data_IF_593921643255
#
_entry.id   IF_593921643255
#
_cell.length_a   1.000
_cell.length_b   1.000
_cell.length_c   1.000
_cell.angle_alpha   90.00
_cell.angle_beta   90.00
_cell.angle_gamma   90.00
#
_symmetry.space_group_name_H-M   'P 1'
#
loop_
_entity.id
_entity.type
_entity.pdbx_description
1 polymer ?
#
# COMPACT_ATOMS: atom_id res chain seq x y z
N UNK A 1 21.93 75.40 -34.17
CA UNK A 1 22.71 74.20 -34.13
C UNK A 1 21.80 73.33 -35.04
N UNK A 2 22.77 72.60 -36.15
CA UNK A 2 21.75 72.05 -37.72
C UNK A 2 21.60 70.61 -36.74
N UNK A 3 20.45 70.68 -36.40
CA UNK A 3 20.13 69.16 -36.35
C UNK A 3 20.09 67.99 -37.46
N UNK A 4 20.98 67.41 -37.78
CA UNK A 4 20.62 66.85 -39.10
C UNK A 4 19.39 66.12 -39.42
N UNK A 5 18.84 66.16 -40.59
CA UNK A 5 17.78 65.31 -40.97
C UNK A 5 18.02 63.49 -40.34
N UNK A 6 18.84 63.31 -41.09
CA UNK A 6 19.49 62.06 -40.65
C UNK A 6 19.13 61.61 -39.02
N UNK A 7 19.53 62.80 -38.20
CA UNK A 7 19.10 62.09 -36.71
C UNK A 7 18.02 62.50 -36.12
N UNK A 8 16.97 62.74 -37.25
CA UNK A 8 15.70 62.44 -36.81
C UNK A 8 14.95 61.53 -37.23
N UNK A 9 15.62 61.20 -38.66
CA UNK A 9 15.40 59.71 -39.03
C UNK A 9 15.44 58.81 -38.32
N UNK A 10 16.69 58.64 -37.65
CA UNK A 10 16.83 57.57 -37.00
C UNK A 10 16.74 57.79 -35.78
N UNK A 11 16.09 58.96 -34.94
CA UNK A 11 15.57 58.52 -33.86
C UNK A 11 14.03 58.11 -33.83
N UNK A 12 13.31 58.12 -35.00
CA UNK A 12 11.86 57.48 -35.38
C UNK A 12 12.16 56.20 -35.88
N UNK A 13 13.17 55.76 -36.61
CA UNK A 13 13.42 54.28 -36.91
C UNK A 13 14.01 53.70 -35.34
N UNK A 14 14.46 53.81 -34.42
CA UNK A 14 14.48 53.69 -33.11
C UNK A 14 13.32 53.44 -32.05
N UNK A 15 12.69 54.60 -32.41
CA UNK A 15 10.64 54.93 -31.42
C UNK A 15 10.17 53.64 -32.69
N UNK A 16 10.53 53.75 -33.29
CA UNK A 16 8.75 52.46 -34.64
C UNK A 16 9.55 51.04 -33.46
N UNK A 17 11.09 50.79 -33.95
CA UNK A 17 11.54 49.50 -33.40
C UNK A 17 11.18 49.30 -32.42
N UNK A 18 11.59 50.43 -31.35
CA UNK A 18 10.83 50.03 -29.60
C UNK A 18 9.70 49.68 -29.40
N UNK A 19 8.77 50.83 -30.39
CA UNK A 19 6.94 50.19 -30.19
C UNK A 19 6.76 48.81 -30.54
N UNK A 20 7.62 48.49 -31.87
CA UNK A 20 6.97 46.98 -32.31
C UNK A 20 7.10 46.01 -31.80
N UNK A 21 8.81 46.25 -30.87
CA UNK A 21 9.32 45.19 -29.49
C UNK A 21 7.94 45.18 -28.33
N UNK A 22 7.99 46.32 -28.14
CA UNK A 22 6.58 46.24 -26.72
C UNK A 22 5.22 45.70 -27.41
N UNK A 23 4.78 46.18 -28.97
CA UNK A 23 3.43 45.64 -28.88
C UNK A 23 3.99 43.79 -28.94
N UNK A 24 4.67 43.21 -29.62
CA UNK A 24 4.97 42.07 -29.51
C UNK A 24 5.06 41.66 -27.94
N UNK A 25 5.95 42.12 -27.58
CA UNK A 25 5.96 41.59 -25.97
C UNK A 25 4.28 41.88 -25.57
N UNK A 26 3.70 42.11 -25.17
CA UNK A 26 1.69 42.48 -24.87
C UNK A 26 1.22 41.33 -25.67
N UNK A 27 1.64 41.15 -27.05
CA UNK A 27 0.44 40.39 -27.56
C UNK A 27 0.92 38.71 -27.20
N UNK A 28 2.34 38.31 -26.88
CA UNK A 28 2.91 37.41 -25.85
C UNK A 28 2.31 37.36 -24.69
N UNK A 29 2.08 38.32 -24.13
CA UNK A 29 1.69 38.11 -22.70
C UNK A 29 -0.07 37.99 -23.00
N UNK A 30 -0.52 38.32 -23.54
CA UNK A 30 -2.13 38.71 -24.17
C UNK A 30 -2.20 36.81 -24.39
N UNK A 31 -1.30 36.80 -25.04
CA UNK A 31 -1.35 34.82 -26.15
C UNK A 31 -1.49 34.01 -24.87
N UNK A 32 -0.02 33.72 -23.69
CA UNK A 32 0.26 33.08 -23.46
C UNK A 32 -0.48 33.39 -21.53
N UNK A 33 -1.17 34.79 -21.58
CA UNK A 33 -2.28 34.93 -20.15
C UNK A 33 -1.06 35.32 -19.17
N UNK A 34 -0.23 35.30 -19.43
CA UNK A 34 1.41 34.99 -18.08
C UNK A 34 2.01 36.80 -18.55
N UNK A 35 1.59 37.42 -17.08
CA UNK A 35 2.14 39.02 -17.07
C UNK A 35 3.83 38.85 -17.73
N UNK A 36 4.97 37.65 -17.22
CA UNK A 36 6.02 37.52 -17.35
C UNK A 36 6.34 36.09 -18.34
N UNK A 37 6.26 36.39 -19.52
CA UNK A 37 6.85 35.26 -20.65
C UNK A 37 8.21 34.54 -20.68
N UNK A 38 9.27 35.77 -20.33
CA UNK A 38 10.46 35.51 -20.48
C UNK A 38 10.94 35.32 -18.85
N UNK A 39 12.27 34.85 -18.37
CA UNK A 39 12.93 35.07 -17.67
C UNK A 39 13.87 36.50 -17.29
N UNK A 40 14.20 37.40 -18.68
CA UNK A 40 14.42 38.27 -18.93
C UNK A 40 13.84 39.49 -18.23
N UNK A 41 12.28 39.50 -18.63
CA UNK A 41 11.29 40.06 -18.41
C UNK A 41 11.14 40.79 -16.83
N UNK A 42 11.89 39.75 -16.02
CA UNK A 42 11.81 40.21 -14.71
C UNK A 42 12.60 38.81 -13.65
N UNK A 43 13.68 39.30 -13.68
CA UNK A 43 14.51 38.10 -12.96
C UNK A 43 14.21 38.06 -11.60
N UNK A 44 13.54 38.89 -10.93
CA UNK A 44 13.38 38.85 -9.04
C UNK A 44 12.27 37.63 -9.10
N UNK A 45 10.91 38.22 -10.29
CA UNK A 45 9.68 37.73 -10.10
C UNK A 45 9.95 36.37 -10.80
N UNK A 46 10.42 36.26 -11.68
CA UNK A 46 10.77 35.04 -12.34
C UNK A 46 11.53 33.55 -10.93
N UNK A 47 12.90 34.18 -10.77
CA UNK A 47 13.05 33.49 -9.55
C UNK A 47 12.07 32.92 -8.61
N UNK A 48 11.18 34.00 -8.16
CA UNK A 48 10.21 33.75 -7.19
C UNK A 48 9.11 32.70 -7.82
N UNK A 49 8.36 32.78 -8.92
CA UNK A 49 7.78 31.99 -9.91
C UNK A 49 8.41 30.55 -9.96
N UNK A 50 9.89 30.54 -10.16
CA UNK A 50 10.47 29.21 -10.54
C UNK A 50 10.50 28.50 -9.10
N UNK A 51 10.80 28.83 -7.89
CA UNK A 51 10.59 28.67 -6.30
C UNK A 51 9.08 27.85 -6.22
N UNK A 52 8.33 28.92 -6.07
CA UNK A 52 6.91 28.58 -6.07
C UNK A 52 6.39 27.28 -7.27
N UNK A 53 6.63 27.33 -8.21
CA UNK A 53 6.31 26.08 -9.30
C UNK A 53 7.12 24.94 -8.88
N UNK A 54 8.09 25.06 -8.31
CA UNK A 54 8.83 23.77 -7.75
C UNK A 54 8.01 23.45 -6.83
N UNK A 55 7.85 24.47 -5.71
CA UNK A 55 7.00 23.99 -4.09
C UNK A 55 5.89 23.47 -4.77
N UNK A 56 5.00 23.73 -5.63
CA UNK A 56 3.73 22.87 -6.06
C UNK A 56 4.10 21.73 -6.72
N UNK A 57 5.16 21.51 -7.68
CA UNK A 57 5.62 20.27 -8.61
C UNK A 57 5.72 19.06 -7.16
N UNK A 58 6.28 19.64 -5.92
CA UNK A 58 6.39 18.44 -4.21
C UNK A 58 5.63 18.45 -4.18
N UNK A 59 4.75 19.40 -3.82
CA UNK A 59 3.12 19.18 -3.46
C UNK A 59 2.34 18.31 -3.96
N UNK A 60 2.48 18.28 -5.21
CA UNK A 60 1.34 17.43 -6.39
C UNK A 60 2.24 16.07 -6.15
N UNK A 61 3.42 15.83 -6.43
CA UNK A 61 4.32 14.40 -5.88
C UNK A 61 3.90 13.75 -4.37
N UNK A 62 3.34 14.73 -3.08
CA UNK A 62 2.60 14.13 -1.90
C UNK A 62 1.43 13.77 -1.92
N UNK A 63 0.58 14.32 -2.66
CA UNK A 63 -0.62 13.93 -2.72
C UNK A 63 -0.51 12.76 -3.54
N UNK A 64 -0.55 12.61 -4.77
CA UNK A 64 -0.13 11.41 -5.11
C UNK A 64 0.55 9.97 -4.73
N UNK A 65 1.67 10.88 -3.64
CA UNK A 65 1.90 9.41 -2.67
C UNK A 65 0.66 9.04 -2.07
N UNK A 66 0.78 9.96 -1.23
CA UNK A 66 -0.81 10.24 0.31
C UNK A 66 -1.83 9.17 -0.49
N UNK A 67 -2.37 9.80 -1.47
CA UNK A 67 -3.37 8.68 -2.72
C UNK A 67 -3.00 7.39 -2.86
N UNK A 68 -1.80 7.35 -3.56
CA UNK A 68 -1.11 6.01 -3.59
C UNK A 68 -1.22 5.09 -1.80
N UNK A 69 -0.93 5.28 -1.04
CA UNK A 69 -0.50 5.28 0.19
C UNK A 69 -2.03 4.87 1.02
N UNK A 70 -3.01 5.50 0.93
CA UNK A 70 -4.48 5.35 1.02
C UNK A 70 -5.19 4.41 0.16
N UNK A 71 -5.24 4.28 -0.67
CA UNK A 71 -5.40 3.18 -1.69
C UNK A 71 -4.79 1.67 -1.23
N UNK A 72 -3.71 1.49 -0.83
CA UNK A 72 -3.19 0.14 -0.49
C UNK A 72 -3.82 -0.55 1.08
N UNK A 73 -3.32 0.93 2.09
CA UNK A 73 -3.99 0.55 3.36
C UNK A 73 -5.38 0.11 3.37
N UNK A 74 -5.97 0.80 2.02
CA UNK A 74 -7.34 0.58 2.17
C UNK A 74 -8.24 -1.00 1.64
N UNK A 75 -7.36 -1.74 1.11
CA UNK A 75 -6.92 -3.00 0.32
C UNK A 75 -6.52 -3.76 2.09
N UNK A 76 -5.35 -3.17 2.42
CA UNK A 76 -4.68 -3.87 3.55
C UNK A 76 -5.70 -3.96 4.92
N UNK A 77 -6.48 -3.05 5.01
CA UNK A 77 -7.53 -3.03 6.05
C UNK A 77 -8.64 -4.02 5.88
N UNK A 78 -9.29 -4.07 4.27
CA UNK A 78 -10.44 -4.81 4.20
C UNK A 78 -9.84 -6.24 4.17
N UNK A 79 -8.62 -6.57 3.91
CA UNK A 79 -8.37 -8.35 3.54
C UNK A 79 -7.78 -8.74 5.17
N UNK A 80 -7.46 -7.22 5.81
CA UNK A 80 -7.24 -8.01 7.46
C UNK A 80 -8.69 -7.96 8.28
N UNK A 81 -9.83 -7.04 7.74
CA UNK A 81 -11.36 -7.17 8.44
C UNK A 81 -12.08 -8.75 7.83
N UNK A 82 -11.56 -8.96 6.56
CA UNK A 82 -12.05 -10.29 5.93
C UNK A 82 -11.48 -11.37 6.41
N UNK A 83 -10.29 -11.32 6.99
CA UNK A 83 -9.44 -12.24 7.75
C UNK A 83 -9.97 -12.49 9.24
N UNK A 84 -9.98 -11.60 10.03
CA UNK A 84 -10.70 -11.52 11.19
C UNK A 84 -11.67 -12.26 11.44
N UNK A 85 -13.09 -11.80 10.14
CA UNK A 85 -14.40 -12.70 10.40
C UNK A 85 -14.31 -14.12 9.90
N UNK A 86 -13.22 -14.43 8.89
CA UNK A 86 -12.91 -16.03 8.99
C UNK A 86 -12.49 -16.64 10.09
N UNK A 87 -11.10 -15.63 11.44
CA UNK A 87 -11.00 -16.12 12.12
C UNK A 87 -12.14 -16.41 13.42
N UNK A 88 -13.34 -15.44 13.34
CA UNK A 88 -14.11 -15.59 14.27
C UNK A 88 -14.96 -16.64 13.75
N UNK A 89 -15.06 -17.05 12.44
CA UNK A 89 -15.96 -18.16 11.87
C UNK A 89 -15.63 -19.43 12.21
N UNK A 90 -13.79 -19.55 12.22
CA UNK A 90 -13.03 -20.75 12.76
C UNK A 90 -13.32 -21.11 14.21
N UNK A 91 -13.41 -20.23 14.88
CA UNK A 91 -13.34 -20.56 16.61
C UNK A 91 -15.05 -20.50 16.88
N UNK A 92 -16.09 -20.17 16.10
CA UNK A 92 -17.64 -20.88 16.04
C UNK A 92 -17.58 -22.57 16.20
N UNK A 93 -16.56 -23.03 14.56
CA UNK A 93 -16.35 -23.81 14.43
C UNK A 93 -15.70 -24.94 15.37
N UNK A 94 -14.40 -24.41 16.28
CA UNK A 94 -14.13 -24.72 17.20
C UNK A 94 -14.44 -24.88 18.10
N UNK A 95 -15.50 -23.93 18.61
CA UNK A 95 -16.55 -24.72 19.75
C UNK A 95 -17.43 -25.69 19.35
N UNK A 96 -17.74 -25.91 18.12
CA UNK A 96 -18.84 -26.49 17.88
C UNK A 96 -18.49 -27.96 17.94
N UNK A 97 -17.27 -28.19 17.44
CA UNK A 97 -16.66 -29.42 17.26
C UNK A 97 -15.81 -29.78 18.57
N UNK A 98 -15.59 -29.16 19.64
CA UNK A 98 -15.51 -29.91 20.84
C UNK A 98 -16.60 -30.43 21.58
N UNK A 99 -17.70 -30.14 20.74
CA UNK A 99 -18.91 -31.13 21.45
C UNK A 99 -18.93 -32.74 21.17
N UNK A 100 -18.66 -33.09 22.03
CA UNK A 100 -18.50 -34.42 22.22
C UNK A 100 -19.54 -36.04 21.87
N UNK A 101 -20.80 -35.03 21.45
CA UNK A 101 -21.90 -35.66 20.71
C UNK A 101 -21.84 -35.65 19.30
N UNK A 102 -20.88 -35.20 18.27
CA UNK A 102 -21.00 -35.14 17.18
C UNK A 102 -20.31 -36.26 16.39
N UNK A 103 -20.78 -37.27 15.68
CA UNK A 103 -20.46 -38.41 14.93
C UNK A 103 -19.33 -37.88 13.77
N UNK A 104 -18.78 -38.68 13.65
CA UNK A 104 -17.80 -38.61 12.86
C UNK A 104 -18.08 -38.41 11.33
N UNK A 105 -19.14 -38.27 10.74
CA UNK A 105 -19.17 -37.93 9.82
C UNK A 105 -19.84 -36.38 9.70
N UNK A 106 -19.99 -35.82 11.02
CA UNK A 106 -20.20 -34.37 11.02
C UNK A 106 -19.15 -34.01 11.26
N UNK A 107 -17.88 -33.99 11.84
CA UNK A 107 -16.21 -33.97 12.37
C UNK A 107 -15.93 -33.90 10.57
N UNK A 108 -16.18 -34.65 10.03
CA UNK A 108 -15.56 -34.51 8.67
C UNK A 108 -16.34 -33.28 7.63
N UNK A 109 -17.40 -33.14 7.83
CA UNK A 109 -17.81 -31.48 7.36
C UNK A 109 -17.67 -30.48 7.91
N UNK A 110 -17.39 -30.49 9.16
CA UNK A 110 -16.81 -29.16 9.78
C UNK A 110 -15.10 -28.78 9.29
N UNK A 111 -14.47 -30.49 9.37
CA UNK A 111 -12.92 -30.33 9.08
C UNK A 111 -12.87 -29.49 7.51
N UNK A 112 -13.75 -29.82 6.60
CA UNK A 112 -14.10 -29.35 5.06
C UNK A 112 -13.95 -27.93 5.35
N UNK A 113 -15.15 -27.40 5.66
CA UNK A 113 -15.51 -26.09 5.94
C UNK A 113 -14.31 -25.18 6.70
N UNK A 114 -13.30 -26.07 7.50
CA UNK A 114 -12.18 -25.56 8.18
C UNK A 114 -11.59 -25.30 7.52
N UNK A 115 -10.98 -26.46 6.48
CA UNK A 115 -9.85 -26.34 5.24
C UNK A 115 -10.26 -25.36 4.17
N UNK A 116 -11.57 -25.35 4.08
CA UNK A 116 -12.37 -24.07 2.72
C UNK A 116 -11.62 -22.70 3.78
N UNK A 117 -12.22 -22.40 4.89
CA UNK A 117 -11.76 -20.86 5.31
C UNK A 117 -10.36 -20.66 5.16
N UNK A 118 -9.31 -21.95 5.58
CA UNK A 118 -8.19 -21.83 5.51
C UNK A 118 -7.54 -21.19 4.22
N UNK A 119 -8.24 -21.35 2.79
CA UNK A 119 -8.28 -21.55 1.50
C UNK A 119 -8.22 -20.02 1.29
N UNK A 120 -9.50 -19.66 1.79
CA UNK A 120 -9.60 -18.28 1.85
C UNK A 120 -8.94 -16.94 2.48
N UNK A 121 -8.56 -17.25 3.74
CA UNK A 121 -7.17 -16.97 4.33
C UNK A 121 -6.38 -16.67 3.43
N UNK A 122 -6.11 -18.00 3.00
CA UNK A 122 -4.40 -17.52 1.94
C UNK A 122 -4.51 -17.10 1.00
N UNK A 123 -5.97 -16.78 0.43
CA UNK A 123 -6.48 -15.66 -0.60
C UNK A 123 -6.37 -14.44 -0.13
N UNK A 124 -6.58 -14.16 0.83
CA UNK A 124 -6.63 -12.70 1.53
C UNK A 124 -5.26 -12.29 1.55
N UNK A 125 -4.44 -13.76 2.44
CA UNK A 125 -3.57 -13.10 2.47
C UNK A 125 -1.93 -12.93 1.50
N UNK A 126 -2.87 -13.33 0.10
CA UNK A 126 -2.31 -13.08 -1.02
C UNK A 126 -3.11 -12.11 -1.87
N UNK A 127 -3.48 -11.14 -1.24
CA UNK A 127 -4.53 -9.64 -1.50
C UNK A 127 -3.28 -8.91 -2.46
N UNK A 128 -3.61 -8.49 -3.89
CA UNK A 128 -3.11 -7.63 -4.65
C UNK A 128 -3.82 -5.92 -4.60
N UNK A 129 -2.66 -5.11 -4.87
CA UNK A 129 -3.42 -3.54 -4.91
C UNK A 129 -3.70 -3.47 -6.43
N UNK A 130 -4.62 -2.43 -6.72
CA UNK A 130 -5.15 -2.14 -7.93
C UNK A 130 -3.43 -2.50 -9.26
N UNK A 131 -2.19 -2.12 -8.56
CA UNK A 131 -1.05 -2.44 -9.72
C UNK A 131 -0.34 -3.56 -10.10
N UNK A 132 -1.45 -4.52 -9.41
CA UNK A 132 -0.93 -6.11 -9.34
C UNK A 132 0.43 -6.28 -8.03
N UNK A 133 0.47 -5.71 -7.03
CA UNK A 133 1.05 -5.24 -6.13
C UNK A 133 0.92 -6.56 -4.85
N UNK A 134 1.30 -7.25 -4.41
CA UNK A 134 0.99 -7.84 -3.25
C UNK A 134 1.24 -6.83 -2.23
N UNK A 135 0.09 -6.88 -0.91
CA UNK A 135 0.01 -6.15 -0.40
C UNK A 135 0.99 -6.43 0.69
N UNK A 136 0.90 -7.80 1.23
CA UNK A 136 1.47 -8.12 2.53
C UNK A 136 3.11 -9.08 2.35
N UNK A 137 3.64 -8.60 0.95
CA UNK A 137 4.73 -9.23 0.76
C UNK A 137 6.30 -8.23 1.50
N UNK A 138 6.38 -7.32 2.28
CA UNK A 138 6.93 -6.48 2.58
C UNK A 138 7.58 -5.51 1.15
N UNK A 139 8.85 -5.13 1.16
CA UNK A 139 9.05 -5.08 0.00
C UNK A 139 9.14 -5.46 -1.02
N UNK A 140 8.97 -6.74 -1.51
CA UNK A 140 9.25 -8.20 -2.19
C UNK A 140 7.67 -7.79 -2.98
N UNK A 141 7.16 -6.69 -3.53
CA UNK A 141 5.98 -6.50 -3.85
C UNK A 141 5.70 -7.79 -5.47
N UNK A 142 6.15 -8.02 -5.89
CA UNK A 142 6.20 -9.09 -7.05
C UNK A 142 6.03 -10.40 -6.86
N UNK A 143 6.16 -10.82 -5.81
CA UNK A 143 6.43 -12.35 -4.98
C UNK A 143 5.27 -12.61 -4.18
N UNK A 144 4.51 -13.50 -4.27
CA UNK A 144 3.43 -13.90 -3.68
C UNK A 144 3.70 -14.17 -1.92
N UNK A 145 3.00 -13.41 -0.79
CA UNK A 145 3.63 -13.73 0.52
C UNK A 145 3.74 -14.54 1.28
N UNK A 146 2.34 -15.53 0.99
CA UNK A 146 2.06 -16.56 1.58
C UNK A 146 2.25 -18.06 0.29
N UNK A 147 2.93 -18.86 0.33
CA UNK A 147 3.25 -20.16 -0.54
C UNK A 147 2.65 -21.26 0.20
N UNK A 148 2.01 -22.20 -0.48
CA UNK A 148 1.97 -23.44 0.21
C UNK A 148 3.00 -24.41 -0.52
N UNK A 149 3.39 -25.58 0.24
CA UNK A 149 4.50 -26.12 -0.15
C UNK A 149 3.88 -27.78 -0.48
N UNK A 150 4.93 -28.80 -0.81
CA UNK A 150 4.41 -29.78 -1.34
C UNK A 150 3.40 -30.55 -0.15
N UNK A 151 3.87 -30.35 0.96
CA UNK A 151 3.40 -30.73 2.13
C UNK A 151 2.44 -30.41 3.22
N UNK A 152 1.56 -29.40 2.46
CA UNK A 152 0.79 -28.92 2.74
C UNK A 152 0.71 -27.42 3.37
N UNK A 153 2.02 -26.95 4.21
CA UNK A 153 2.46 -25.86 4.91
C UNK A 153 2.69 -24.93 4.10
N UNK A 154 2.10 -24.09 4.62
CA UNK A 154 2.01 -22.19 3.93
C UNK A 154 3.42 -21.45 4.86
N UNK A 155 3.97 -21.36 4.00
CA UNK A 155 5.42 -20.68 4.55
C UNK A 155 5.27 -18.95 3.72
N UNK A 156 5.39 -18.05 4.92
CA UNK A 156 6.34 -16.71 4.50
C UNK A 156 7.08 -16.91 3.31
N UNK A 157 7.16 -15.92 2.08
CA UNK A 157 8.38 -15.71 0.97
C UNK A 157 8.84 -14.30 0.99
N UNK A 158 7.52 -13.18 1.77
CA UNK A 158 7.81 -11.99 1.91
C UNK A 158 8.97 -11.81 2.72
N UNK A 159 9.44 -10.63 2.77
CA UNK A 159 10.28 -9.66 3.84
C UNK A 159 9.72 -8.89 4.71
N UNK A 160 10.32 -8.19 5.93
CA UNK A 160 10.13 -7.63 7.50
C UNK A 160 10.65 -6.36 6.77
N UNK A 161 10.71 -5.63 5.30
CA UNK A 161 11.26 -4.45 5.38
C UNK A 161 9.59 -3.90 5.40
N UNK A 162 9.27 -2.57 6.11
CA UNK A 162 8.20 -1.61 5.71
C UNK A 162 9.03 -0.78 5.24
N UNK A 163 8.08 -0.23 4.12
CA UNK A 163 9.11 0.36 2.85
C UNK A 163 8.50 2.21 3.92
N UNK A 164 9.07 3.26 3.71
CA UNK A 164 8.89 4.52 4.47
C UNK A 164 8.46 5.56 2.69
N UNK A 165 7.69 6.06 2.68
CA UNK A 165 7.63 7.06 1.72
C UNK A 165 7.29 8.63 2.32
N UNK A 166 7.88 9.46 1.79
CA UNK A 166 7.65 10.94 2.57
C UNK A 166 6.54 11.53 1.90
N UNK A 167 5.70 11.94 2.73
CA UNK A 167 4.47 12.84 2.67
C UNK A 167 4.71 14.28 2.56
N UNK A 168 5.89 14.40 3.11
CA UNK A 168 6.06 16.00 3.34
C UNK A 168 7.37 16.49 3.18
N UNK A 169 8.18 17.28 3.13
CA UNK A 169 9.70 17.46 3.20
C UNK A 169 10.07 17.14 4.39
N UNK A 170 9.32 17.09 5.21
CA UNK A 170 9.78 16.94 7.06
C UNK A 170 8.74 15.59 7.36
N UNK A 171 7.94 14.41 6.83
CA UNK A 171 7.49 13.63 7.42
C UNK A 171 7.03 12.77 6.32
N UNK A 172 7.56 11.32 6.84
CA UNK A 172 7.34 10.36 6.35
C UNK A 172 6.31 9.27 7.02
N UNK A 173 6.02 8.36 6.53
CA UNK A 173 5.19 7.38 6.84
C UNK A 173 5.38 6.13 6.38
N UNK A 174 5.20 4.72 6.98
CA UNK A 174 4.92 3.86 6.41
C UNK A 174 3.78 2.65 5.25
N UNK A 175 3.96 2.47 4.11
CA UNK A 175 3.03 2.48 3.45
C UNK A 175 3.01 0.87 3.56
N UNK A 176 3.15 0.13 4.30
CA UNK A 176 2.82 -1.79 3.66
C UNK A 176 3.35 -2.03 5.31
N UNK A 177 2.72 -3.07 5.70
CA UNK A 177 2.76 -3.89 6.84
C UNK A 177 3.36 -5.27 6.48
N UNK A 178 4.42 -5.63 6.90
CA UNK A 178 4.65 -7.71 6.43
C UNK A 178 3.49 -8.65 7.04
N UNK A 179 3.61 -9.19 6.18
CA UNK A 179 2.38 -10.19 6.13
C UNK A 179 2.72 -11.33 7.74
N UNK A 180 3.98 -11.50 8.03
CA UNK A 180 4.29 -12.24 8.73
C UNK A 180 3.93 -11.45 10.17
N UNK A 181 3.96 -10.32 10.59
CA UNK A 181 3.00 -10.09 11.27
C UNK A 181 1.91 -9.85 11.65
N UNK A 182 1.26 -9.86 10.81
CA UNK A 182 -0.29 -10.02 11.04
C UNK A 182 -0.51 -11.77 11.00
N UNK A 183 0.18 -12.60 10.09
CA UNK A 183 -0.62 -13.67 9.83
C UNK A 183 0.33 -15.20 10.15
N UNK A 184 1.48 -14.55 10.89
CA UNK A 184 2.34 -15.56 11.47
C UNK A 184 2.61 -14.96 12.78
N UNK A 185 1.32 -14.74 14.09
CA UNK A 185 1.63 -14.04 15.39
C UNK A 185 0.65 -14.80 16.36
N UNK A 186 0.67 -16.00 16.25
CA UNK A 186 0.10 -16.86 17.30
C UNK A 186 1.42 -17.85 18.27
N UNK A 187 1.25 -17.63 19.57
CA UNK A 187 2.37 -18.33 20.42
C UNK A 187 2.18 -19.61 20.91
N UNK A 188 2.92 -20.61 20.36
CA UNK A 188 2.34 -22.04 21.11
C UNK A 188 3.36 -22.06 21.74
N UNK A 189 3.23 -22.57 22.65
CA UNK A 189 4.16 -22.74 23.64
C UNK A 189 4.02 -24.92 24.36
N UNK A 190 5.06 -25.22 23.52
CA UNK A 190 5.20 -26.41 23.96
C UNK A 190 5.76 -26.89 24.93
N UNK A 191 5.26 -27.93 25.88
CA UNK A 191 6.15 -28.19 27.15
C UNK A 191 7.65 -29.26 26.80
N UNK A 192 8.69 -28.49 27.15
CA UNK A 192 9.76 -28.55 26.89
C UNK A 192 10.44 -28.43 25.19
N UNK A 193 9.92 -27.67 24.59
CA UNK A 193 10.29 -27.14 23.66
C UNK A 193 10.85 -25.38 23.05
N UNK A 194 10.19 -25.04 24.26
CA UNK A 194 9.96 -23.31 24.19
C UNK A 194 8.37 -22.89 23.93
N UNK A 195 8.52 -21.21 23.29
CA UNK A 195 7.40 -21.02 22.59
C UNK A 195 8.20 -20.68 21.12
N UNK A 196 7.38 -21.04 20.31
CA UNK A 196 7.36 -20.94 18.83
C UNK A 196 6.34 -20.18 18.12
N UNK A 197 6.62 -18.94 17.29
CA UNK A 197 5.74 -18.33 16.58
C UNK A 197 5.22 -19.22 15.23
N UNK A 198 3.32 -19.52 15.21
CA UNK A 198 3.13 -20.37 14.43
C UNK A 198 2.22 -19.27 13.95
N UNK A 199 1.99 -19.84 12.52
CA UNK A 199 1.02 -19.23 11.24
C UNK A 199 -0.52 -19.61 11.22
N UNK A 200 -1.56 -18.93 11.64
CA UNK A 200 -2.80 -19.09 11.23
C UNK A 200 -3.20 -20.36 10.58
N UNK A 201 -3.03 -20.34 9.28
CA UNK A 201 -2.74 -21.31 8.30
C UNK A 201 -2.22 -22.71 8.92
N UNK A 202 -1.64 -22.66 9.88
CA UNK A 202 -1.05 -24.36 10.71
C UNK A 202 -1.86 -24.06 11.68
N UNK A 203 -2.46 -23.65 12.15
CA UNK A 203 -3.61 -23.60 13.34
C UNK A 203 -4.90 -24.21 13.00
N UNK A 204 -5.21 -23.91 11.93
CA UNK A 204 -6.10 -24.25 11.22
C UNK A 204 -6.30 -25.30 10.09
N UNK A 205 -5.01 -25.82 9.60
CA UNK A 205 -4.60 -27.21 8.98
C UNK A 205 -4.48 -28.38 10.53
N UNK A 206 -3.89 -28.20 11.54
CA UNK A 206 -3.56 -28.73 13.02
C UNK A 206 -5.28 -28.77 13.50
N UNK A 207 -6.24 -27.85 13.51
CA UNK A 207 -7.69 -28.36 13.69
C UNK A 207 -8.44 -29.09 13.00
N UNK A 208 -8.31 -28.87 11.98
CA UNK A 208 -9.05 -29.59 10.61
C UNK A 208 -8.43 -31.05 10.66
N UNK A 209 -7.05 -31.26 10.91
CA UNK A 209 -6.71 -32.79 11.25
C UNK A 209 -7.36 -33.18 12.91
N UNK A 210 -7.03 -32.18 13.48
CA UNK A 210 -8.21 -32.95 14.98
C UNK A 210 -9.10 -33.02 15.03
N UNK A 211 -10.09 -32.75 13.87
CA UNK A 211 -11.58 -33.14 13.92
C UNK A 211 -11.90 -34.34 12.79
N UNK A 212 -10.50 -34.77 12.24
CA UNK A 212 -10.84 -35.73 11.16
C UNK A 212 -10.27 -37.39 12.17
N UNK A 213 -9.11 -37.14 13.22
CA UNK A 213 -8.73 -37.88 14.16
C UNK A 213 -9.30 -38.00 15.13
N UNK A 214 -10.36 -37.31 15.50
CA UNK A 214 -11.15 -37.14 16.92
C UNK A 214 -9.85 -36.98 18.06
N UNK A 215 -8.87 -35.71 17.68
CA UNK A 215 -7.89 -35.47 18.90
C UNK A 215 -8.69 -34.56 19.75
N UNK A 216 -9.09 -34.83 21.10
CA UNK A 216 -9.37 -33.84 22.04
C UNK A 216 -8.75 -32.93 22.71
N UNK A 217 -7.28 -33.37 22.64
CA UNK A 217 -6.35 -32.36 22.97
C UNK A 217 -6.03 -31.63 22.27
N UNK A 218 -5.67 -32.08 20.73
CA UNK A 218 -5.74 -30.81 19.74
C UNK A 218 -6.70 -30.32 19.23
N UNK A 219 -7.76 -30.92 19.81
CA UNK A 219 -9.02 -29.89 19.67
C UNK A 219 -8.86 -28.78 20.65
N UNK A 220 -8.79 -28.76 22.02
CA UNK A 220 -8.74 -28.26 22.49
C UNK A 220 -7.50 -27.11 22.52
N UNK A 221 -6.28 -27.47 22.08
CA UNK A 221 -5.19 -26.46 21.67
C UNK A 221 -5.79 -25.74 20.86
N UNK A 222 -5.85 -25.76 19.72
CA UNK A 222 -6.32 -25.16 18.36
C UNK A 222 -7.66 -24.20 18.84
N UNK A 223 -8.55 -24.69 19.62
CA UNK A 223 -9.51 -23.41 20.14
C UNK A 223 -8.90 -22.16 21.24
N UNK A 224 -7.79 -22.71 22.01
CA UNK A 224 -6.89 -21.62 22.67
C UNK A 224 -5.96 -20.77 21.79
N UNK A 225 -5.86 -21.41 20.49
CA UNK A 225 -5.12 -20.84 19.45
C UNK A 225 -5.81 -19.62 18.97
N UNK A 226 -7.29 -20.10 18.58
CA UNK A 226 -7.86 -19.77 17.48
C UNK A 226 -9.07 -18.34 18.67
N UNK A 227 -8.68 -18.42 19.57
CA UNK A 227 -9.22 -17.49 20.48
C UNK A 227 -8.65 -16.13 20.81
#
# INVERSE_FOLDING_TARGET
MKISTTQIFERSIDQMSNQRTKVAEIQAQLASGKQIVQPSDDAEQAGIIQRLSSAFKRQEVYETTLDSVTTRLEVEESAVMSAENIMQRARELAVQGSNGTLTQGDRKILAHEVSSLRDELLALANSQDATGNYVFSGSMAQTPPFVESADGTVNYRGDDNRVQVAISEQRSMFMNRPGDEIFTSIVRSSPGQGSERISFFNVMDDFADALTTNDDQSLSRSLTEIS
#
